data_IF_594816079963
#
_entry.id   IF_594816079963
#
_cell.length_a   1.000
_cell.length_b   1.000
_cell.length_c   1.000
_cell.angle_alpha   90.00
_cell.angle_beta   90.00
_cell.angle_gamma   90.00
#
_symmetry.space_group_name_H-M   'P 1'
#
loop_
_entity.id
_entity.type
_entity.pdbx_description
1 polymer ?
#
# COMPACT_ATOMS: atom_id res chain seq x y z
N UNK A 1 4.40 -12.30 -18.67
CA UNK A 1 4.92 -10.89 -18.63
C UNK A 1 4.89 -10.05 -17.38
N UNK A 2 6.18 -9.68 -17.20
CA UNK A 2 6.46 -8.95 -15.84
C UNK A 2 5.77 -7.31 -15.97
N UNK A 3 5.51 -7.46 -14.72
CA UNK A 3 4.33 -5.98 -15.08
C UNK A 3 5.68 -4.92 -14.59
N UNK A 4 5.45 -3.47 -14.49
CA UNK A 4 6.29 -2.78 -13.88
C UNK A 4 5.60 -2.32 -12.57
N UNK A 5 6.67 -2.02 -11.38
CA UNK A 5 5.87 -1.45 -10.62
C UNK A 5 6.90 0.04 -10.32
N UNK A 6 5.96 0.68 -9.30
CA UNK A 6 6.48 1.83 -9.07
C UNK A 6 6.22 2.02 -7.69
N UNK A 7 7.40 2.27 -7.22
CA UNK A 7 7.75 2.84 -5.69
C UNK A 7 7.62 4.08 -5.35
N UNK A 8 6.01 4.48 -4.94
CA UNK A 8 5.78 5.76 -4.16
C UNK A 8 6.87 6.18 -3.31
N UNK A 9 6.99 7.98 -3.46
CA UNK A 9 8.08 8.23 -2.65
C UNK A 9 7.91 8.85 -1.52
N UNK A 10 6.51 8.70 -0.53
CA UNK A 10 6.24 9.06 0.69
C UNK A 10 6.47 7.56 1.48
N UNK A 11 6.48 8.17 2.55
CA UNK A 11 6.26 7.30 4.05
C UNK A 11 5.42 7.26 4.47
N UNK A 12 4.44 6.68 4.77
CA UNK A 12 2.73 6.20 4.96
C UNK A 12 2.60 5.72 6.24
N UNK A 13 1.50 6.40 6.79
CA UNK A 13 1.08 5.45 8.03
C UNK A 13 -0.40 4.69 7.87
N UNK A 14 -0.60 3.69 8.37
CA UNK A 14 -1.92 3.42 8.94
C UNK A 14 -2.51 3.38 9.54
N UNK A 15 -3.78 3.98 10.02
CA UNK A 15 -4.05 4.77 11.12
C UNK A 15 -5.90 3.74 11.32
N UNK A 16 -6.17 4.18 12.44
CA UNK A 16 -7.39 4.21 12.50
C UNK A 16 -8.54 4.83 13.54
N UNK A 17 -9.14 5.05 13.49
CA UNK A 17 -10.06 5.88 14.09
C UNK A 17 -11.67 5.79 14.25
N UNK A 18 -12.40 6.22 15.40
CA UNK A 18 -13.83 5.71 15.10
C UNK A 18 -14.76 6.06 14.35
N UNK A 19 -15.55 4.80 14.28
CA UNK A 19 -16.48 5.19 12.47
C UNK A 19 -17.01 6.08 12.39
N UNK A 20 -17.24 7.10 13.40
CA UNK A 20 -17.96 8.55 13.49
C UNK A 20 -16.89 9.44 12.87
N UNK A 21 -15.84 9.44 13.32
CA UNK A 21 -14.70 10.39 12.74
C UNK A 21 -14.58 10.72 11.40
N UNK A 22 -14.19 12.23 11.14
CA UNK A 22 -14.48 12.96 10.35
C UNK A 22 -12.81 12.71 9.66
N UNK A 23 -12.82 12.02 8.20
CA UNK A 23 -11.23 11.73 7.81
C UNK A 23 -10.95 13.17 7.75
N UNK A 24 -9.53 13.08 8.00
CA UNK A 24 -8.61 14.58 7.36
C UNK A 24 -8.36 15.11 6.19
N UNK A 25 -8.73 16.93 6.21
CA UNK A 25 -8.42 17.17 4.57
C UNK A 25 -6.91 17.49 4.13
N UNK A 26 -6.09 16.56 3.39
CA UNK A 26 -4.47 16.47 3.31
C UNK A 26 -4.24 16.16 1.85
N UNK A 27 -2.80 16.92 1.19
CA UNK A 27 -2.65 16.70 -0.05
C UNK A 27 -1.94 16.02 -0.67
N UNK A 28 -1.73 14.29 0.60
CA UNK A 28 -1.18 13.36 0.15
C UNK A 28 -1.37 13.02 -0.71
N UNK A 29 -0.28 12.15 -1.74
CA UNK A 29 -0.71 11.97 -3.34
C UNK A 29 -1.19 10.19 -2.80
N UNK A 30 -1.37 9.32 -2.33
CA UNK A 30 -1.83 8.36 -1.83
C UNK A 30 -2.76 8.46 -0.59
N UNK A 31 -3.87 8.96 -0.82
CA UNK A 31 -4.70 8.47 0.14
C UNK A 31 -6.07 7.84 0.09
N UNK A 32 -5.98 6.73 1.35
CA UNK A 32 -7.51 5.60 1.17
C UNK A 32 -7.73 5.73 2.60
N UNK A 33 -9.62 6.03 2.15
CA UNK A 33 -10.28 6.16 3.46
C UNK A 33 -11.31 4.65 3.20
N UNK A 34 -11.28 3.79 4.28
CA UNK A 34 -12.81 3.45 4.46
C UNK A 34 -13.19 3.31 5.61
N UNK A 35 -14.36 3.69 5.93
CA UNK A 35 -15.24 3.61 6.81
C UNK A 35 -16.21 2.58 6.98
N UNK A 36 -16.06 1.39 8.28
CA UNK A 36 -17.38 0.47 8.18
C UNK A 36 -17.87 0.71 9.51
N UNK A 37 -18.63 0.13 10.06
CA UNK A 37 -19.28 0.08 11.49
C UNK A 37 -18.26 0.40 12.67
N UNK A 38 -17.41 -0.60 12.19
CA UNK A 38 -15.88 -0.80 13.00
C UNK A 38 -15.26 0.23 13.28
N UNK A 39 -14.75 0.82 12.00
CA UNK A 39 -13.65 1.87 11.92
C UNK A 39 -13.88 2.78 11.50
N UNK A 40 -12.73 3.85 11.21
CA UNK A 40 -12.64 5.00 9.96
C UNK A 40 -10.65 4.27 9.63
N UNK A 41 -10.87 3.54 8.72
CA UNK A 41 -9.13 3.30 7.78
C UNK A 41 -8.69 4.49 7.99
N UNK A 42 -7.44 4.70 7.62
CA UNK A 42 -6.79 5.73 6.51
C UNK A 42 -5.33 5.17 6.56
N UNK A 43 -5.37 6.10 5.27
CA UNK A 43 -3.61 5.85 4.71
C UNK A 43 -3.35 6.81 4.26
N UNK A 44 -2.08 6.97 4.80
CA UNK A 44 -1.75 8.40 3.88
C UNK A 44 -0.58 8.69 4.55
N UNK A 45 0.35 9.80 4.22
CA UNK A 45 1.50 10.40 4.61
C UNK A 45 1.29 10.53 6.43
N UNK A 46 2.82 9.75 6.69
CA UNK A 46 2.56 10.06 8.14
C UNK A 46 3.18 10.88 8.99
N UNK A 47 3.64 12.43 7.87
CA UNK A 47 3.59 13.51 8.80
C UNK A 47 1.77 13.88 8.60
N UNK A 48 0.58 13.41 8.36
CA UNK A 48 -0.69 14.14 8.56
C UNK A 48 -1.69 12.96 8.97
N UNK A 49 -0.62 12.43 10.05
CA UNK A 49 -1.13 11.54 10.96
C UNK A 49 -2.66 12.77 11.66
N UNK A 50 -3.73 12.60 12.29
CA UNK A 50 -4.86 13.23 12.43
C UNK A 50 -4.67 13.32 13.91
N UNK A 51 -5.04 13.86 15.10
CA UNK A 51 -5.20 14.02 16.33
C UNK A 51 -5.80 12.65 16.70
N UNK A 52 -5.51 11.83 17.56
CA UNK A 52 -6.66 11.13 18.21
C UNK A 52 -6.73 9.57 17.64
N UNK A 53 -6.03 9.33 16.49
CA UNK A 53 -5.58 8.10 15.47
C UNK A 53 -4.80 7.29 16.00
N UNK A 54 -4.88 6.20 15.71
CA UNK A 54 -3.93 4.88 16.30
C UNK A 54 -3.36 4.65 15.30
N UNK A 55 -2.14 4.46 15.07
CA UNK A 55 -1.32 4.05 13.65
C UNK A 55 -0.32 3.49 13.53
N UNK A 56 0.20 2.79 12.86
CA UNK A 56 1.16 2.46 12.30
C UNK A 56 1.99 3.08 11.35
N UNK A 57 3.64 3.56 11.57
CA UNK A 57 4.02 4.36 10.43
C UNK A 57 5.21 3.58 10.04
N UNK A 58 5.75 4.16 8.77
CA UNK A 58 7.06 3.47 8.55
C UNK A 58 6.34 2.42 7.45
N UNK A 59 5.59 2.56 6.61
CA UNK A 59 5.20 2.04 5.65
C UNK A 59 5.58 2.37 4.15
N UNK A 60 6.04 1.54 3.32
CA UNK A 60 6.55 2.30 1.90
C UNK A 60 5.26 1.68 0.77
N UNK A 61 4.99 2.12 -0.36
CA UNK A 61 3.82 1.73 -1.20
C UNK A 61 4.17 1.45 -2.63
N UNK A 62 4.22 0.16 -2.93
CA UNK A 62 4.60 -0.18 -4.41
C UNK A 62 3.13 0.18 -4.89
N UNK A 63 3.14 -0.13 -6.72
CA UNK A 63 2.11 0.35 -7.23
C UNK A 63 2.40 -0.17 -8.43
N UNK A 64 1.18 -1.18 -9.08
CA UNK A 64 1.57 -1.74 -10.47
C UNK A 64 1.15 -0.73 -11.83
N UNK A 65 2.13 -0.11 -12.70
CA UNK A 65 2.43 0.95 -13.19
C UNK A 65 1.36 0.96 -13.93
N UNK A 66 0.67 1.82 -14.81
CA UNK A 66 -0.72 1.88 -15.24
C UNK A 66 -1.94 1.19 -14.68
N UNK A 67 -3.16 1.05 -16.09
CA UNK A 67 -4.37 0.49 -15.59
C UNK A 67 -4.70 -0.58 -15.92
N UNK A 68 -5.13 -1.73 -14.46
CA UNK A 68 -5.76 -2.65 -14.82
C UNK A 68 -6.92 -3.47 -15.42
N UNK A 69 -7.29 -4.29 -16.03
CA UNK A 69 -8.62 -4.61 -16.28
C UNK A 69 -9.03 -5.05 -15.12
N UNK A 70 -10.41 -4.80 -14.86
CA UNK A 70 -11.34 -5.13 -13.82
C UNK A 70 -11.10 -6.98 -13.62
N UNK A 71 -10.97 -7.21 -14.98
CA UNK A 71 -11.59 -8.59 -15.03
C UNK A 71 -10.09 -8.91 -15.33
N UNK A 72 -8.92 -8.57 -14.42
CA UNK A 72 -7.44 -9.20 -14.75
C UNK A 72 -7.16 -10.54 -13.21
N UNK A 73 -6.65 -11.63 -13.60
CA UNK A 73 -6.87 -12.38 -12.74
C UNK A 73 -5.00 -12.97 -12.30
N UNK A 74 -4.93 -13.10 -10.94
CA UNK A 74 -3.89 -13.04 -10.37
C UNK A 74 -2.85 -12.42 -10.33
N UNK A 75 -3.05 -10.86 -10.56
CA UNK A 75 -2.12 -9.78 -10.58
C UNK A 75 -1.89 -9.67 -9.20
N UNK A 76 -2.34 -9.69 -7.88
CA UNK A 76 -2.04 -9.07 -6.60
C UNK A 76 -1.26 -10.78 -6.23
N UNK A 77 -1.89 -11.67 -6.37
CA UNK A 77 -1.58 -13.04 -5.53
C UNK A 77 0.28 -13.20 -6.28
N UNK A 78 -0.02 -12.90 -6.99
CA UNK A 78 1.64 -12.93 -8.12
C UNK A 78 2.75 -12.03 -7.57
N UNK A 79 2.23 -10.92 -7.19
CA UNK A 79 2.48 -10.11 -6.10
C UNK A 79 2.99 -10.57 -4.36
N UNK A 80 1.86 -10.68 -3.92
CA UNK A 80 1.74 -11.15 -2.57
C UNK A 80 2.58 -12.16 -2.24
N UNK A 81 2.36 -13.10 -3.12
CA UNK A 81 3.22 -14.98 -2.83
C UNK A 81 4.39 -14.44 -2.67
N UNK A 82 5.49 -13.95 -3.70
CA UNK A 82 6.37 -14.35 -3.17
C UNK A 82 7.06 -13.27 -1.89
N UNK A 83 6.48 -12.21 -1.72
CA UNK A 83 6.89 -11.79 -0.38
C UNK A 83 6.19 -12.06 0.65
N UNK A 84 5.09 -13.41 0.87
CA UNK A 84 4.77 -13.95 1.77
C UNK A 84 6.00 -15.04 1.73
N UNK A 85 6.73 -15.73 0.91
CA UNK A 85 7.33 -16.50 0.86
C UNK A 85 8.80 -15.86 1.50
N UNK A 86 8.50 -14.74 1.24
CA UNK A 86 9.91 -14.20 1.86
C UNK A 86 9.82 -13.50 3.42
N UNK A 87 8.89 -14.25 4.10
CA UNK A 87 8.21 -13.81 5.20
C UNK A 87 7.96 -11.95 5.63
N UNK A 88 7.75 -11.61 4.37
CA UNK A 88 7.47 -10.15 4.47
C UNK A 88 5.96 -9.55 4.78
N UNK A 89 5.35 -9.12 5.45
CA UNK A 89 4.13 -8.59 6.39
C UNK A 89 3.63 -7.51 5.14
N UNK A 90 2.21 -7.63 4.35
CA UNK A 90 2.02 -6.45 3.63
C UNK A 90 0.47 -5.95 4.26
N UNK A 91 0.23 -4.85 3.75
CA UNK A 91 -0.92 -4.14 3.87
C UNK A 91 -1.21 -3.78 2.06
N UNK A 92 -2.27 -4.06 2.27
CA UNK A 92 -3.01 -4.14 0.33
C UNK A 92 -4.29 -3.48 0.76
N UNK A 93 -4.18 -2.17 -0.77
CA UNK A 93 -5.46 -1.55 -1.41
C UNK A 93 -5.34 -1.32 -2.65
N UNK A 94 -6.83 -1.92 -2.90
CA UNK A 94 -7.42 -1.65 -4.50
C UNK A 94 -8.05 -0.65 -4.66
N UNK A 95 -7.77 -0.27 -6.09
CA UNK A 95 -8.65 0.97 -6.19
C UNK A 95 -9.13 0.51 -7.51
N UNK A 96 -9.85 1.52 -8.55
CA UNK A 96 -10.58 1.45 -9.47
C UNK A 96 -8.92 0.99 -10.54
N UNK A 97 -7.93 1.65 -10.99
CA UNK A 97 -7.13 1.57 -11.52
C UNK A 97 -6.20 0.53 -11.65
N UNK A 98 -5.94 0.55 -10.29
CA UNK A 98 -4.87 -0.88 -10.12
C UNK A 98 -4.57 -0.87 -8.66
N UNK A 99 -3.37 -1.90 -8.47
CA UNK A 99 -3.40 -2.27 -7.05
C UNK A 99 -2.05 -1.90 -6.34
N UNK A 100 -2.46 -1.55 -4.63
CA UNK A 100 -1.41 -0.80 -3.78
C UNK A 100 -0.61 -1.59 -3.11
N UNK A 101 0.77 -1.84 -2.49
CA UNK A 101 0.85 -2.98 -1.89
C UNK A 101 2.05 -2.51 -0.83
N UNK A 102 1.33 -1.92 0.31
CA UNK A 102 2.60 -1.50 1.12
C UNK A 102 3.04 -2.61 2.05
N UNK A 103 4.30 -2.07 2.36
CA UNK A 103 5.82 -3.07 3.05
C UNK A 103 6.47 -2.05 3.99
N UNK A 104 6.23 -2.55 5.09
CA UNK A 104 7.15 -1.84 6.37
C UNK A 104 8.45 -1.10 5.85
N UNK A 105 9.22 -0.21 6.14
CA UNK A 105 10.31 0.09 5.47
C UNK A 105 11.36 -0.19 5.96
N UNK A 106 11.48 -1.05 7.01
CA UNK A 106 12.56 -1.83 7.31
C UNK A 106 12.80 -3.20 6.52
N UNK A 107 11.67 -3.53 5.56
CA UNK A 107 11.63 -4.19 4.82
C UNK A 107 12.29 -4.08 3.34
N UNK A 108 12.07 -2.27 3.06
CA UNK A 108 12.19 -2.29 1.27
C UNK A 108 12.67 -2.78 0.53
N UNK A 109 13.93 -2.79 1.07
CA UNK A 109 15.13 -3.88 0.21
C UNK A 109 14.80 -5.21 -0.05
N UNK A 110 14.84 -5.49 0.74
CA UNK A 110 14.31 -6.92 0.84
C UNK A 110 13.36 -6.95 0.18
N UNK A 111 11.87 -6.33 -0.06
CA UNK A 111 11.03 -6.52 -0.90
C UNK A 111 11.10 -6.15 -2.24
N UNK A 112 11.86 -5.45 -2.48
CA UNK A 112 12.65 -4.74 -3.97
C UNK A 112 13.59 -6.18 -4.62
N UNK A 113 14.15 -6.72 -3.26
CA UNK A 113 14.94 -7.62 -4.49
C UNK A 113 14.00 -8.70 -4.21
N UNK A 114 13.03 -9.29 -3.47
CA UNK A 114 11.89 -10.41 -3.45
C UNK A 114 11.71 -10.53 -4.97
N UNK A 115 10.37 -9.25 -5.13
CA UNK A 115 9.82 -8.70 -6.13
C UNK A 115 11.08 -9.14 -7.89
N UNK A 116 12.17 -8.45 -7.76
CA UNK A 116 13.28 -8.18 -8.79
C UNK A 116 13.49 -9.82 -9.43
N UNK A 117 13.37 -10.42 -7.98
CA UNK A 117 13.65 -12.06 -8.70
C UNK A 117 12.54 -12.44 -9.11
N UNK A 118 11.23 -12.17 -8.61
CA UNK A 118 9.88 -12.78 -9.34
C UNK A 118 9.73 -12.17 -10.51
N UNK A 119 10.71 -11.46 -11.38
CA UNK A 119 10.64 -10.92 -12.70
C UNK A 119 9.94 -9.90 -12.69
N UNK A 120 9.33 -9.12 -12.01
CA UNK A 120 8.94 -7.65 -11.79
C UNK A 120 10.36 -6.18 -11.97
N UNK A 121 9.77 -5.37 -12.59
CA UNK A 121 10.90 -4.54 -12.94
C UNK A 121 10.16 -3.05 -12.30
N UNK A 122 11.01 -2.43 -10.76
CA UNK A 122 10.83 -1.76 -10.25
C UNK A 122 11.38 -0.63 -10.80
N UNK A 123 10.73 0.52 -10.41
CA UNK A 123 10.83 2.12 -10.79
C UNK A 123 10.52 2.98 -10.06
N UNK A 124 11.92 3.62 -9.07
CA UNK A 124 11.69 4.18 -8.02
C UNK A 124 11.63 5.81 -7.91
#
# INVERSE_FOLDING_TARGET
MPLTIRLHPQILAICTLPPEADPPMTDTDFYSITRTPDELSLVLRETDIPPGATCESGWRCFYVDGSLPFDAVGILAGLTAPLAAADISIFSVSSYKTDYLLVRQVDLKKACVTLTDAGYSILK
#
